data_IF_549787961067
#
_entry.id   IF_549787961067
#
_cell.length_a   1.000
_cell.length_b   1.000
_cell.length_c   1.000
_cell.angle_alpha   90.00
_cell.angle_beta   90.00
_cell.angle_gamma   90.00
#
_symmetry.space_group_name_H-M   'P 1'
#
loop_
_entity.id
_entity.type
_entity.pdbx_description
1 polymer ?
#
# COMPACT_ATOMS: atom_id res chain seq x y z
N UNK A 1 17.45 -18.56 -0.70
CA UNK A 1 16.69 -18.35 0.25
C UNK A 1 16.28 -16.61 0.07
N UNK A 2 14.74 -16.22 0.20
CA UNK A 2 14.22 -14.91 -0.48
C UNK A 2 14.67 -13.92 1.05
N UNK A 3 15.44 -12.80 0.35
CA UNK A 3 15.70 -11.94 1.67
C UNK A 3 14.89 -11.26 2.46
N UNK A 4 14.36 -10.76 3.43
CA UNK A 4 13.47 -9.62 3.63
C UNK A 4 13.99 -8.40 3.20
N UNK A 5 12.88 -7.86 2.98
CA UNK A 5 13.10 -6.23 2.18
C UNK A 5 12.37 -5.26 3.20
N UNK A 6 11.16 -5.68 4.53
CA UNK A 6 10.75 -5.30 5.51
C UNK A 6 10.59 -5.90 6.78
N UNK A 7 11.02 -5.43 7.48
CA UNK A 7 10.96 -5.97 9.35
C UNK A 7 10.35 -5.15 9.90
N UNK A 8 9.54 -5.56 10.46
CA UNK A 8 8.63 -4.93 11.85
C UNK A 8 9.13 -5.64 13.46
N UNK A 9 9.47 -5.13 14.27
CA UNK A 9 9.56 -5.56 15.63
C UNK A 9 9.16 -4.99 16.35
N UNK A 10 8.12 -5.23 17.47
CA UNK A 10 7.18 -5.26 18.23
C UNK A 10 7.04 -3.89 18.46
N UNK A 11 6.18 -3.17 16.88
CA UNK A 11 5.57 -2.26 16.61
C UNK A 11 4.27 -1.79 17.52
N UNK A 12 4.43 -0.98 18.50
CA UNK A 12 3.12 -0.18 19.10
C UNK A 12 3.07 0.66 18.90
N UNK A 13 1.60 1.71 18.66
CA UNK A 13 1.40 2.71 18.88
C UNK A 13 -0.15 3.02 19.35
N UNK A 14 0.03 4.07 20.15
CA UNK A 14 -1.61 4.07 21.23
C UNK A 14 -1.75 5.80 20.51
N UNK A 15 -3.32 5.98 20.55
CA UNK A 15 -3.91 7.16 20.25
C UNK A 15 -4.50 7.60 21.45
N UNK A 16 -4.21 8.31 22.72
CA UNK A 16 -4.94 8.61 23.77
C UNK A 16 -5.21 7.21 24.82
N UNK A 17 -6.08 6.60 24.70
CA UNK A 17 -6.76 5.83 25.32
C UNK A 17 -6.74 4.40 24.30
N UNK A 18 -6.72 4.51 23.29
CA UNK A 18 -6.91 3.57 22.31
C UNK A 18 -5.52 2.80 21.54
N UNK A 19 -5.21 1.81 21.80
CA UNK A 19 -3.64 0.85 21.66
C UNK A 19 -4.17 0.64 20.08
N UNK A 20 -3.97 1.00 18.42
CA UNK A 20 -4.09 0.94 17.71
C UNK A 20 -3.12 -0.33 16.99
N UNK A 21 -2.07 -0.74 17.65
CA UNK A 21 -1.24 -1.51 17.32
C UNK A 21 -0.41 -1.61 18.71
N UNK A 22 -0.21 -3.32 18.85
CA UNK A 22 0.43 -3.79 19.48
C UNK A 22 1.63 -4.81 19.42
N UNK A 23 2.41 -4.76 19.75
CA UNK A 23 3.62 -5.94 19.85
C UNK A 23 3.78 -6.76 18.29
N UNK A 24 3.58 -5.75 17.12
CA UNK A 24 3.34 -5.98 16.01
C UNK A 24 4.67 -6.49 15.47
N UNK A 25 4.80 -7.80 15.35
CA UNK A 25 6.54 -7.88 14.48
C UNK A 25 5.79 -8.83 12.94
N UNK A 26 6.51 -8.60 12.42
CA UNK A 26 6.53 -8.96 10.38
C UNK A 26 7.54 -9.14 9.96
N UNK A 27 7.58 -10.04 9.19
CA UNK A 27 8.65 -9.58 7.94
C UNK A 27 8.15 -10.05 6.73
N UNK A 28 8.06 -9.08 5.90
CA UNK A 28 7.87 -9.10 4.18
C UNK A 28 9.29 -9.41 3.13
N UNK A 29 8.97 -10.44 2.62
CA UNK A 29 9.93 -10.84 1.75
C UNK A 29 10.30 -9.89 0.20
N UNK A 30 11.40 -9.72 -0.29
CA UNK A 30 11.12 -9.04 -1.85
C UNK A 30 10.04 -10.04 -2.58
N UNK A 31 9.58 -9.12 -3.88
CA UNK A 31 8.77 -9.93 -4.83
C UNK A 31 7.94 -10.39 -4.46
N UNK A 32 7.08 -10.39 -3.10
CA UNK A 32 5.85 -11.18 -3.06
C UNK A 32 4.84 -9.50 -2.41
N UNK A 33 3.41 -10.30 -2.85
CA UNK A 33 2.51 -10.05 -2.75
C UNK A 33 1.94 -9.88 -1.06
N UNK A 34 1.73 -9.35 -0.25
CA UNK A 34 1.08 -9.57 1.07
C UNK A 34 0.10 -8.39 1.22
N UNK A 35 -1.57 -9.66 1.20
CA UNK A 35 -2.50 -8.96 1.78
C UNK A 35 -2.71 -8.85 3.47
N UNK A 36 -3.33 -7.77 3.81
CA UNK A 36 -3.47 -7.21 4.51
C UNK A 36 -4.96 -6.90 5.17
N UNK A 37 -5.26 -8.15 6.21
CA UNK A 37 -6.82 -8.25 6.12
C UNK A 37 -7.19 -7.74 7.71
N UNK A 38 -8.63 -7.86 7.92
CA UNK A 38 -8.78 -7.39 9.43
C UNK A 38 -10.32 -6.48 9.30
N UNK A 39 -11.14 -6.51 10.80
CA UNK A 39 -11.94 -5.97 10.96
C UNK A 39 -11.89 -3.98 10.77
N UNK A 40 -12.50 -3.37 10.47
CA UNK A 40 -12.68 -2.05 10.60
C UNK A 40 -12.29 -1.41 11.98
N UNK A 41 -11.02 -0.80 12.36
CA UNK A 41 -10.23 -0.40 13.21
C UNK A 41 -9.48 -1.23 13.92
N UNK A 42 -8.90 -2.45 13.04
CA UNK A 42 -8.03 -3.35 13.71
C UNK A 42 -6.76 -3.02 13.54
N UNK A 43 -6.46 -1.83 13.39
CA UNK A 43 -5.14 -1.41 12.97
C UNK A 43 -4.20 -1.45 11.96
N UNK A 44 -4.51 -1.32 10.90
CA UNK A 44 -4.56 -2.21 9.51
C UNK A 44 -3.50 -0.51 8.72
N UNK A 45 -4.19 0.36 8.53
CA UNK A 45 -4.16 1.14 7.95
C UNK A 45 -2.84 2.63 8.64
N UNK A 46 -2.84 2.15 10.20
CA UNK A 46 -2.19 2.83 11.35
C UNK A 46 -1.17 2.46 11.09
N UNK A 47 -0.82 0.83 10.62
CA UNK A 47 0.24 0.44 10.70
C UNK A 47 1.34 0.27 9.39
N UNK A 48 0.20 0.62 8.23
CA UNK A 48 0.75 0.79 7.01
C UNK A 48 1.45 2.75 7.53
N UNK A 49 0.46 3.33 8.15
CA UNK A 49 0.90 4.66 7.86
C UNK A 49 2.29 4.58 8.82
N UNK A 50 2.46 3.94 10.16
CA UNK A 50 3.98 3.78 10.26
C UNK A 50 5.04 3.76 9.40
N UNK A 51 4.61 2.52 8.80
CA UNK A 51 5.51 1.97 7.49
C UNK A 51 5.98 3.38 6.61
N UNK A 52 4.91 3.76 5.99
CA UNK A 52 5.04 5.00 5.82
C UNK A 52 5.34 6.83 6.05
N UNK A 53 5.90 6.51 7.30
CA UNK A 53 6.46 7.93 8.02
C UNK A 53 5.26 8.95 8.02
N UNK A 54 3.86 8.45 8.03
CA UNK A 54 2.95 9.52 8.84
C UNK A 54 2.79 9.46 10.36
N UNK A 55 2.88 8.53 11.02
CA UNK A 55 2.95 8.21 12.53
C UNK A 55 4.23 7.60 12.79
N UNK A 56 5.05 8.22 13.88
CA UNK A 56 6.16 7.10 14.45
C UNK A 56 5.17 6.17 15.30
N UNK A 57 6.09 5.09 15.44
CA UNK A 57 5.85 4.57 16.67
C UNK A 57 6.10 4.57 18.07
N UNK A 58 5.02 4.18 19.27
CA UNK A 58 5.69 4.45 20.20
C UNK A 58 6.84 3.88 20.90
N UNK A 59 6.95 2.66 20.45
CA UNK A 59 8.06 1.66 20.12
C UNK A 59 8.21 0.90 19.37
N UNK A 60 9.43 0.00 19.49
CA UNK A 60 9.99 -1.38 18.15
C UNK A 60 10.48 -0.58 16.95
N UNK A 61 10.97 -1.08 16.12
CA UNK A 61 12.01 -1.02 15.18
C UNK A 61 11.52 -1.32 13.67
N UNK A 62 11.91 -0.31 13.01
CA UNK A 62 12.02 -1.00 11.40
C UNK A 62 12.93 -1.25 10.93
N UNK A 63 12.79 -1.88 9.81
CA UNK A 63 14.47 -2.16 8.89
C UNK A 63 13.85 -2.29 7.39
N UNK A 64 14.79 -1.75 6.53
CA UNK A 64 14.40 -1.99 4.97
C UNK A 64 15.59 -2.46 4.51
N UNK A 65 15.71 -3.54 3.46
CA UNK A 65 16.90 -4.01 3.27
C UNK A 65 17.72 -4.14 4.19
N UNK A 66 17.80 -4.81 5.57
CA UNK A 66 18.12 -4.61 6.69
C UNK A 66 18.67 -3.95 7.30
N UNK A 67 18.98 -2.62 7.15
CA UNK A 67 19.10 -1.38 7.96
C UNK A 67 17.86 -0.63 8.22
N UNK A 68 17.99 -0.74 9.83
CA UNK A 68 17.31 -0.15 10.98
C UNK A 68 16.83 1.53 10.74
N UNK A 69 16.07 1.75 10.66
CA UNK A 69 15.53 3.44 9.81
C UNK A 69 14.58 3.85 10.64
N UNK A 70 14.41 5.09 11.48
CA UNK A 70 13.41 5.83 11.98
C UNK A 70 12.70 6.85 10.88
N UNK A 71 12.01 6.41 10.31
CA UNK A 71 10.82 6.97 9.29
C UNK A 71 10.24 8.14 10.26
N UNK A 72 10.71 9.40 9.94
CA UNK A 72 10.00 10.89 10.83
C UNK A 72 8.86 11.16 9.86
N UNK A 73 9.19 11.06 8.28
CA UNK A 73 8.29 11.58 6.95
C UNK A 73 8.30 10.86 6.45
N UNK A 74 6.61 10.95 5.48
CA UNK A 74 6.60 9.97 4.08
C UNK A 74 7.90 10.55 3.47
N UNK A 75 8.73 11.48 3.04
CA UNK A 75 9.81 11.85 2.78
C UNK A 75 10.68 10.31 2.76
N UNK A 76 10.89 10.40 4.03
CA UNK A 76 12.52 9.61 4.49
C UNK A 76 12.00 7.90 3.82
N UNK A 77 10.35 7.41 3.97
CA UNK A 77 10.07 6.59 3.48
C UNK A 77 10.04 6.18 1.99
N UNK A 78 9.80 7.29 1.07
CA UNK A 78 10.20 7.65 -0.14
C UNK A 78 10.98 7.52 -0.79
N UNK A 79 12.01 8.15 0.06
CA UNK A 79 13.81 8.18 -0.15
C UNK A 79 14.49 6.81 -0.06
N UNK A 80 13.86 5.65 0.81
CA UNK A 80 13.69 4.50 1.11
C UNK A 80 13.50 3.37 0.19
N UNK A 81 12.79 3.94 -0.86
CA UNK A 81 11.82 3.32 -1.50
C UNK A 81 10.66 2.51 -1.27
N UNK A 82 9.95 2.98 -0.41
CA UNK A 82 8.80 2.69 -0.29
C UNK A 82 7.43 3.96 -0.96
N UNK A 83 6.54 3.63 -1.35
CA UNK A 83 5.46 4.03 -2.39
C UNK A 83 4.47 3.97 -1.51
N UNK A 84 3.34 4.94 -1.10
CA UNK A 84 1.71 4.33 -0.87
C UNK A 84 0.48 5.10 -1.92
N UNK A 85 -0.05 4.37 -1.94
CA UNK A 85 -1.55 4.75 -2.59
C UNK A 85 -2.60 4.79 -1.67
N UNK A 86 -2.60 5.71 -1.21
CA UNK A 86 -4.24 6.00 -0.27
C UNK A 86 -5.02 5.88 -0.57
N UNK A 87 -5.90 5.66 0.75
CA UNK A 87 -7.68 5.43 0.20
C UNK A 87 -8.12 6.76 -0.14
N UNK A 88 -7.48 7.60 0.50
CA UNK A 88 -8.15 9.14 0.42
C UNK A 88 -6.83 9.71 -1.01
N UNK A 89 -7.13 9.81 -2.22
CA UNK A 89 -6.30 10.43 -3.09
C UNK A 89 -5.31 12.04 -2.48
N UNK A 90 -4.28 11.61 -2.31
CA UNK A 90 -3.28 12.62 -1.61
C UNK A 90 -2.52 13.71 -3.64
N UNK A 91 -3.95 13.93 -4.47
CA UNK A 91 -3.99 15.04 -5.67
C UNK A 91 -4.56 16.48 -5.43
N UNK A 92 -3.52 16.85 -5.75
CA UNK A 92 -4.19 18.72 -6.13
C UNK A 92 -4.79 18.68 -7.31
N UNK A 93 -6.27 19.09 -6.73
CA UNK A 93 -7.37 18.92 -8.05
C UNK A 93 -7.43 19.78 -9.33
N UNK A 94 -6.46 20.60 -9.13
CA UNK A 94 -6.51 21.74 -10.09
C UNK A 94 -5.28 22.03 -10.94
N UNK A 95 -4.15 20.74 -10.43
CA UNK A 95 -3.33 20.72 -11.21
C UNK A 95 -3.11 19.52 -11.93
N UNK A 96 -2.64 19.31 -13.45
CA UNK A 96 -2.28 18.70 -14.21
C UNK A 96 -1.70 16.97 -13.64
N UNK A 97 -1.61 15.93 -14.48
CA UNK A 97 -1.40 14.55 -13.61
C UNK A 97 0.36 14.70 -13.75
N UNK A 98 0.65 15.60 -14.66
CA UNK A 98 2.08 15.92 -14.69
C UNK A 98 2.92 16.36 -13.35
N UNK A 99 2.25 17.86 -13.32
CA UNK A 99 2.45 18.82 -11.99
C UNK A 99 2.20 17.50 -11.10
N UNK A 100 1.13 17.30 -10.10
CA UNK A 100 0.76 16.16 -9.17
C UNK A 100 1.94 15.66 -9.03
N UNK A 101 2.37 14.38 -10.50
CA UNK A 101 3.93 13.50 -9.99
C UNK A 101 4.78 14.00 -9.84
N UNK A 102 5.33 15.13 -10.18
CA UNK A 102 6.75 15.52 -9.70
C UNK A 102 6.67 16.58 -8.80
N UNK A 103 5.38 17.12 -8.35
CA UNK A 103 5.56 18.01 -6.84
C UNK A 103 5.83 17.21 -5.91
N UNK A 104 7.13 18.10 -5.25
CA UNK A 104 7.75 17.98 -3.92
C UNK A 104 9.34 16.80 -4.06
N UNK A 105 8.83 16.20 -5.64
CA UNK A 105 10.13 14.82 -5.97
C UNK A 105 11.00 15.93 -6.25
N UNK A 106 11.06 16.68 -7.39
CA UNK A 106 12.84 17.28 -7.96
C UNK A 106 12.91 18.30 -6.87
N UNK A 107 14.15 18.50 -6.60
CA UNK A 107 14.89 19.62 -5.70
C UNK A 107 14.93 20.94 -6.55
N UNK A 108 15.03 21.89 -5.98
CA UNK A 108 15.14 23.16 -6.71
C UNK A 108 14.89 22.95 -8.05
N UNK A 109 14.25 23.88 -8.31
CA UNK A 109 13.72 23.99 -9.62
C UNK A 109 13.62 23.07 -10.72
N UNK A 110 12.74 22.83 -11.19
CA UNK A 110 11.82 22.16 -12.47
C UNK A 110 11.65 22.71 -13.21
N UNK A 111 12.88 23.35 -14.25
CA UNK A 111 12.31 24.02 -15.23
C UNK A 111 13.38 23.61 -16.41
N UNK A 112 12.71 23.54 -17.82
CA UNK A 112 12.68 23.17 -19.04
C UNK A 112 13.65 21.80 -19.38
N UNK A 113 14.86 21.19 -19.60
CA UNK A 113 15.55 20.37 -19.79
C UNK A 113 14.88 18.71 -18.95
N UNK A 114 15.07 19.26 -17.40
CA UNK A 114 14.38 18.33 -16.42
C UNK A 114 12.70 17.75 -16.70
N UNK A 115 11.96 18.83 -16.50
CA UNK A 115 10.94 18.38 -16.96
C UNK A 115 10.40 17.55 -18.56
N UNK A 116 10.99 17.90 -19.21
CA UNK A 116 11.05 17.04 -20.70
C UNK A 116 11.53 15.74 -20.59
N UNK A 117 12.58 15.61 -19.20
CA UNK A 117 12.87 13.76 -19.19
C UNK A 117 11.72 13.38 -18.46
N UNK A 118 11.59 14.23 -17.53
CA UNK A 118 10.57 13.60 -16.42
C UNK A 118 9.39 13.10 -16.83
N UNK A 119 8.82 14.39 -17.86
CA UNK A 119 7.59 13.76 -18.92
C UNK A 119 7.98 12.39 -19.73
N UNK A 120 8.83 12.49 -20.55
CA UNK A 120 9.36 11.60 -21.40
C UNK A 120 9.36 9.98 -20.43
N UNK A 121 10.10 10.21 -19.24
CA UNK A 121 10.21 9.06 -18.10
C UNK A 121 8.46 8.36 -17.86
N UNK A 122 7.84 9.28 -17.80
CA UNK A 122 6.78 9.19 -17.23
C UNK A 122 5.70 8.19 -18.55
N UNK A 123 6.19 8.99 -19.55
CA UNK A 123 5.73 8.45 -20.84
C UNK A 123 6.02 6.84 -21.05
N UNK A 124 7.20 6.47 -20.94
CA UNK A 124 7.86 5.18 -20.92
C UNK A 124 7.16 4.13 -19.75
N UNK A 125 6.82 4.78 -18.41
CA UNK A 125 5.90 4.25 -17.16
C UNK A 125 4.41 3.76 -18.02
N UNK A 126 4.22 4.75 -18.16
CA UNK A 126 2.59 4.84 -18.91
C UNK A 126 2.21 3.66 -19.69
N UNK A 127 3.32 3.66 -20.81
CA UNK A 127 2.91 2.19 -21.53
C UNK A 127 4.01 1.24 -20.97
N UNK A 128 4.97 1.32 -20.37
CA UNK A 128 5.33 -0.46 -19.61
C UNK A 128 4.17 -0.89 -18.85
N UNK A 129 3.16 -0.13 -18.47
CA UNK A 129 2.10 -0.73 -17.45
C UNK A 129 0.85 -1.02 -17.74
N UNK A 130 0.78 -0.03 -18.96
CA UNK A 130 -0.54 0.10 -19.43
C UNK A 130 -1.57 1.23 -19.10
N UNK A 131 -0.76 1.96 -18.76
CA UNK A 131 -1.93 3.04 -17.57
C UNK A 131 -2.46 3.63 -18.33
N UNK A 132 -2.37 4.08 -19.45
CA UNK A 132 -3.29 4.81 -20.81
C UNK A 132 -3.45 6.58 -19.90
N UNK A 133 -2.63 7.64 -19.20
CA UNK A 133 -2.79 8.29 -18.57
C UNK A 133 -2.66 9.28 -19.71
N UNK A 134 -3.13 10.64 -19.74
CA UNK A 134 -2.80 11.82 -20.54
C UNK A 134 -2.13 12.66 -19.17
N UNK A 135 -1.11 13.09 -19.26
CA UNK A 135 -0.19 13.76 -18.45
C UNK A 135 -0.29 14.72 -18.09
N UNK A 136 -0.71 15.93 -19.10
CA UNK A 136 -1.62 16.99 -19.40
C UNK A 136 -2.94 17.06 -18.92
N UNK A 137 -4.06 16.61 -19.06
CA UNK A 137 -4.90 16.36 -18.34
C UNK A 137 -5.21 16.90 -16.44
N UNK A 138 -6.15 17.53 -16.14
CA UNK A 138 -6.40 18.11 -15.30
C UNK A 138 -7.12 17.03 -14.10
N UNK A 139 -7.09 17.02 -12.71
CA UNK A 139 -7.07 16.21 -11.82
C UNK A 139 -8.43 16.10 -11.29
N UNK A 140 -9.05 17.16 -11.18
CA UNK A 140 -10.61 17.29 -11.15
C UNK A 140 -11.51 16.60 -12.49
N UNK A 141 -10.87 16.72 -13.59
CA UNK A 141 -11.73 16.08 -15.15
C UNK A 141 -11.78 14.46 -15.01
N UNK A 142 -10.68 14.09 -14.23
CA UNK A 142 -10.24 12.40 -14.13
C UNK A 142 -11.23 11.79 -13.34
N UNK A 143 -11.83 10.45 -13.69
CA UNK A 143 -12.68 9.54 -13.03
C UNK A 143 -12.39 8.82 -11.77
N UNK A 144 -12.88 8.26 -10.66
CA UNK A 144 -12.28 7.86 -9.74
C UNK A 144 -11.04 6.33 -9.89
N UNK A 145 -11.62 6.17 -11.14
CA UNK A 145 -10.16 5.11 -11.68
C UNK A 145 -9.16 5.09 -12.68
N UNK A 146 -9.25 6.36 -13.13
CA UNK A 146 -8.02 7.75 -13.44
C UNK A 146 -7.21 7.83 -12.14
N UNK A 147 -7.55 8.62 -11.23
CA UNK A 147 -7.10 8.93 -10.03
C UNK A 147 -6.29 8.50 -9.35
N UNK A 148 -7.00 7.13 -9.65
CA UNK A 148 -6.44 5.98 -8.53
C UNK A 148 -4.96 5.63 -9.87
N UNK A 149 -5.20 5.41 -10.84
CA UNK A 149 -4.37 5.03 -12.09
C UNK A 149 -2.75 6.76 -11.66
N UNK A 150 -3.03 7.94 -11.49
CA UNK A 150 -2.16 8.47 -11.39
C UNK A 150 -1.39 8.45 -10.13
N UNK A 151 -1.70 7.65 -8.96
CA UNK A 151 -1.76 7.89 -7.70
C UNK A 151 -0.54 6.88 -7.63
N UNK A 152 -0.73 5.51 -8.16
CA UNK A 152 -0.19 3.79 -8.79
C UNK A 152 1.39 4.92 -9.80
N UNK A 153 0.75 5.73 -10.70
CA UNK A 153 2.27 5.95 -11.56
C UNK A 153 2.80 6.84 -10.72
N UNK A 154 2.31 7.76 -10.16
CA UNK A 154 3.38 8.51 -9.23
C UNK A 154 4.23 7.38 -8.21
N UNK A 155 3.83 6.73 -7.29
CA UNK A 155 4.85 5.43 -6.44
C UNK A 155 5.37 5.40 -7.48
N UNK A 156 4.97 4.86 -8.66
CA UNK A 156 5.89 4.20 -9.36
C UNK A 156 7.24 5.25 -10.09
N UNK A 157 6.87 6.00 -10.45
CA UNK A 157 8.21 7.20 -10.28
C UNK A 157 8.73 8.20 -10.18
N UNK A 158 8.16 7.96 -8.60
CA UNK A 158 9.23 7.79 -7.40
C UNK A 158 10.15 6.74 -6.93
N UNK A 159 10.42 5.57 -7.96
CA UNK A 159 10.85 4.46 -7.56
C UNK A 159 11.10 3.63 -6.53
N UNK A 160 9.45 3.00 -6.32
CA UNK A 160 8.32 2.40 -5.19
C UNK A 160 9.34 0.87 -5.32
N UNK A 161 10.04 0.35 -4.21
CA UNK A 161 10.41 -0.95 -4.37
C UNK A 161 9.41 -1.55 -3.86
N UNK A 162 8.74 -1.19 -2.35
CA UNK A 162 7.67 -1.98 -1.93
C UNK A 162 6.47 -0.65 -1.79
N UNK A 163 5.33 -0.99 -2.85
CA UNK A 163 4.29 -0.72 -2.87
C UNK A 163 3.32 -0.66 -1.73
N UNK A 164 2.73 -0.28 -1.18
CA UNK A 164 1.71 -0.36 -0.31
C UNK A 164 -0.23 0.44 -0.91
N UNK A 165 -0.92 -0.06 -1.00
CA UNK A 165 -1.84 -0.20 -1.49
C UNK A 165 -2.64 0.02 -0.70
N UNK A 166 -3.47 1.10 0.03
CA UNK A 166 -4.85 1.06 1.21
C UNK A 166 -6.00 1.13 0.50
N UNK A 167 -6.87 -0.01 0.32
CA UNK A 167 -8.22 0.12 -0.45
C UNK A 167 -8.27 0.36 -1.75
N UNK A 168 -6.85 0.36 -2.17
CA UNK A 168 -7.38 0.74 -3.98
C UNK A 168 -8.44 1.18 -4.87
N UNK A 169 -9.83 0.11 -4.41
CA UNK A 169 -11.00 -0.27 -4.91
C UNK A 169 -12.13 0.33 -4.18
N UNK A 170 -11.59 1.17 -3.09
CA UNK A 170 -12.90 1.46 -2.20
C UNK A 170 -14.31 2.15 -2.72
N UNK A 171 -13.89 2.73 -3.67
CA UNK A 171 -15.12 3.85 -4.38
C UNK A 171 -14.75 3.65 -6.02
N UNK A 172 -15.07 2.13 -6.17
CA UNK A 172 -14.62 1.72 -7.29
C UNK A 172 -15.61 1.19 -7.80
N UNK A 173 -16.72 0.73 -8.81
CA UNK A 173 -17.22 -0.02 -9.81
C UNK A 173 -17.21 -1.18 -9.91
N UNK A 174 -17.93 -2.47 -9.87
CA UNK A 174 -17.52 -3.83 -9.94
C UNK A 174 -16.25 -3.75 -10.91
N UNK A 175 -16.70 -3.05 -12.69
CA UNK A 175 -15.97 -3.30 -13.44
C UNK A 175 -14.87 -2.45 -13.35
N UNK A 176 -14.71 -1.34 -13.00
CA UNK A 176 -13.50 -0.44 -12.82
C UNK A 176 -12.96 -0.56 -11.81
N UNK A 177 -13.07 -1.69 -10.65
CA UNK A 177 -12.26 -2.39 -10.12
C UNK A 177 -11.76 -4.04 -10.55
N UNK A 178 -12.66 -4.28 -11.49
CA UNK A 178 -11.43 -6.01 -12.35
C UNK A 178 -10.67 -5.04 -13.19
N UNK A 179 -10.54 -3.95 -13.32
CA UNK A 179 -9.94 -3.27 -14.39
C UNK A 179 -8.56 -2.88 -14.35
N UNK A 180 -8.96 -2.19 -12.76
CA UNK A 180 -7.73 -1.98 -12.16
C UNK A 180 -6.74 -3.47 -11.32
N UNK A 181 -7.43 -4.54 -11.27
CA UNK A 181 -6.83 -5.70 -11.09
C UNK A 181 -6.06 -6.00 -11.86
N UNK A 182 -6.69 -6.37 -13.27
CA UNK A 182 -5.91 -6.56 -14.25
C UNK A 182 -4.54 -6.02 -14.12
N UNK A 183 -4.63 -4.70 -14.16
CA UNK A 183 -3.64 -3.90 -14.37
C UNK A 183 -2.32 -4.01 -12.81
N UNK A 184 -3.23 -4.32 -11.64
CA UNK A 184 -1.99 -4.40 -10.71
C UNK A 184 -1.28 -5.83 -10.90
N UNK A 185 -1.65 -6.81 -11.83
CA UNK A 185 -1.09 -7.98 -12.02
C UNK A 185 0.22 -7.48 -12.57
N UNK A 186 0.51 -6.91 -13.88
CA UNK A 186 1.30 -6.32 -14.05
C UNK A 186 2.36 -5.45 -13.78
N UNK A 187 1.87 -4.50 -12.56
CA UNK A 187 2.38 -3.68 -11.44
C UNK A 187 3.12 -4.45 -10.50
N UNK A 188 2.96 -5.13 -9.91
CA UNK A 188 3.08 -5.81 -8.57
C UNK A 188 4.29 -7.30 -9.45
N UNK A 189 4.09 -7.69 -10.71
CA UNK A 189 5.23 -8.26 -11.04
C UNK A 189 6.73 -8.28 -10.44
N UNK A 190 6.91 -9.33 -9.61
CA UNK A 190 8.13 -9.32 -9.28
C UNK A 190 8.73 -8.08 -8.62
N UNK A 191 7.69 -7.08 -7.91
CA UNK A 191 7.65 -5.91 -6.76
C UNK A 191 6.86 -6.65 -5.19
N UNK A 192 7.77 -6.07 -4.59
CA UNK A 192 7.18 -6.35 -3.22
C UNK A 192 5.84 -5.39 -3.27
N UNK A 193 4.71 -5.92 -2.40
CA UNK A 193 3.46 -4.95 -2.89
C UNK A 193 2.65 -5.87 -1.41
N UNK A 194 1.94 -4.49 -0.74
CA UNK A 194 1.43 -4.53 0.73
C UNK A 194 0.07 -3.96 0.71
N UNK A 195 -0.91 -4.84 0.15
CA UNK A 195 -2.23 -4.75 -0.40
C UNK A 195 -3.32 -4.99 0.82
N UNK A 196 -3.82 -3.39 1.63
CA UNK A 196 -4.71 -3.23 2.31
C UNK A 196 -5.91 -3.58 1.39
N UNK A 197 -7.38 -4.86 2.02
CA UNK A 197 -8.45 -4.90 1.24
C UNK A 197 -9.18 -6.00 2.08
N UNK A 198 -10.65 -5.21 1.57
CA UNK A 198 -12.00 -6.34 2.00
C UNK A 198 -12.48 -7.01 1.00
N UNK A 199 -12.21 -6.75 -0.27
CA UNK A 199 -12.57 -7.16 -1.54
C UNK A 199 -11.96 -8.40 -1.79
N UNK A 200 -12.88 -9.49 -1.90
CA UNK A 200 -12.11 -11.31 -2.20
C UNK A 200 -11.56 -10.99 -3.94
N UNK A 201 -12.47 -10.17 -4.66
CA UNK A 201 -11.45 -10.31 -6.01
C UNK A 201 -10.10 -9.64 -6.17
N UNK A 202 -9.31 -8.89 -5.22
CA UNK A 202 -8.17 -8.09 -4.79
C UNK A 202 -7.55 -9.24 -3.99
N UNK A 203 -8.19 -9.91 -3.05
CA UNK A 203 -7.33 -11.36 -2.79
C UNK A 203 -6.75 -12.17 -3.41
N UNK A 204 -6.99 -12.12 -4.73
CA UNK A 204 -6.22 -12.93 -5.74
C UNK A 204 -4.97 -12.86 -6.12
N UNK A 205 -4.47 -11.20 -6.30
CA UNK A 205 -3.39 -11.16 -5.97
C UNK A 205 -2.54 -11.59 -5.43
N UNK A 206 -2.58 -11.78 -4.40
CA UNK A 206 -1.80 -12.27 -3.10
C UNK A 206 -1.38 -13.65 -3.11
N UNK A 207 -0.35 -13.44 -2.40
CA UNK A 207 0.89 -14.52 -2.22
C UNK A 207 0.50 -14.91 -0.60
N UNK A 208 0.53 -14.17 0.18
CA UNK A 208 0.53 -14.31 1.78
C UNK A 208 -0.67 -13.01 2.05
N UNK A 209 -1.23 -13.96 3.48
CA UNK A 209 -2.22 -12.98 4.29
C UNK A 209 -1.29 -12.62 5.34
N UNK A 210 -2.16 -11.24 6.14
CA UNK A 210 -1.75 -11.07 7.27
C UNK A 210 -2.57 -10.85 7.57
N UNK A 211 -3.36 -11.08 8.98
CA UNK A 211 -4.52 -10.74 9.49
C UNK A 211 -4.33 -10.58 10.64
N UNK A 212 -4.92 -9.10 10.81
CA UNK A 212 -4.69 -8.09 12.13
C UNK A 212 -5.68 -7.69 12.77
N UNK A 213 -6.11 -8.38 13.99
CA UNK A 213 -7.27 -7.92 14.56
C UNK A 213 -7.16 -7.04 16.21
N UNK A 214 -7.55 -6.11 16.43
CA UNK A 214 -7.67 -5.29 17.69
C UNK A 214 -6.35 -5.11 18.05
N UNK A 215 -5.49 -4.49 16.72
CA UNK A 215 -4.20 -4.21 16.85
C UNK A 215 -2.99 -4.94 17.01
N UNK A 216 -3.37 -6.64 17.03
CA UNK A 216 -2.39 -7.26 17.05
C UNK A 216 -2.34 -8.44 15.29
N UNK A 217 -1.02 -8.86 15.52
CA UNK A 217 -0.84 -9.80 14.25
C UNK A 217 -1.52 -11.06 15.14
N UNK A 218 -2.60 -11.94 13.96
CA UNK A 218 -3.30 -13.04 14.62
C UNK A 218 -2.77 -14.00 13.46
N UNK A 219 -2.68 -14.01 12.43
CA UNK A 219 -1.98 -14.85 11.59
C UNK A 219 -1.38 -14.37 10.24
N UNK A 220 -0.18 -15.12 10.15
CA UNK A 220 0.21 -14.55 8.95
C UNK A 220 1.31 -15.87 8.39
N UNK A 221 0.98 -16.33 6.87
CA UNK A 221 1.37 -17.36 6.39
C UNK A 221 0.47 -17.17 4.84
N UNK A 222 1.12 -18.19 3.98
CA UNK A 222 0.15 -18.57 2.79
C UNK A 222 -0.92 -18.57 3.02
N UNK A 223 -1.54 -17.24 1.51
CA UNK A 223 -3.03 -17.18 1.64
C UNK A 223 -4.15 -18.00 1.97
N UNK A 224 -3.55 -19.41 1.23
CA UNK A 224 -4.81 -20.35 1.68
C UNK A 224 -4.78 -21.13 3.02
N UNK A 225 -3.36 -21.01 4.18
CA UNK A 225 -3.64 -21.09 5.50
C UNK A 225 -4.16 -20.64 5.98
N UNK A 226 -3.96 -19.09 6.03
CA UNK A 226 -4.49 -18.18 6.64
C UNK A 226 -6.04 -17.94 6.35
N UNK A 227 -6.78 -18.24 5.41
CA UNK A 227 -8.12 -18.24 4.77
C UNK A 227 -8.73 -19.64 5.90
N UNK A 228 -8.36 -20.50 5.88
CA UNK A 228 -8.24 -22.02 6.45
C UNK A 228 -8.79 -21.63 8.05
N UNK A 229 -7.72 -21.18 8.73
CA UNK A 229 -7.90 -20.61 10.06
C UNK A 229 -9.26 -19.77 10.36
N UNK A 230 -8.94 -18.68 9.64
CA UNK A 230 -10.24 -18.18 9.75
C UNK A 230 -11.37 -18.59 9.23
N UNK A 231 -11.56 -19.63 8.57
CA UNK A 231 -12.82 -20.18 8.18
C UNK A 231 -13.44 -21.32 9.40
N UNK A 232 -11.92 -22.08 10.37
CA UNK A 232 -12.21 -22.78 11.40
C UNK A 232 -12.62 -21.83 12.89
N UNK A 233 -11.91 -20.52 12.79
CA UNK A 233 -12.57 -19.91 13.70
C UNK A 233 -13.72 -19.36 14.08
N UNK A 234 -14.50 -19.37 12.59
CA UNK A 234 -16.19 -18.75 12.74
C UNK A 234 -16.97 -20.33 12.66
N UNK A 235 -16.35 -21.13 12.46
CA UNK A 235 -16.78 -22.16 12.75
C UNK A 235 -17.35 -23.14 14.53
N UNK A 236 -16.53 -22.27 15.05
CA UNK A 236 -15.87 -22.77 15.66
C UNK A 236 -16.75 -22.12 17.11
N UNK A 237 -16.55 -20.68 16.94
CA UNK A 237 -17.40 -19.38 17.40
C UNK A 237 -19.37 -19.71 17.08
N UNK A 238 -19.31 -20.22 16.35
CA UNK A 238 -20.75 -20.66 15.58
C UNK A 238 -21.61 -21.58 16.94
N UNK A 239 -20.45 -22.89 16.92
CA UNK A 239 -20.95 -24.14 17.95
C UNK A 239 -21.13 -24.02 19.39
N UNK A 240 -20.42 -22.69 19.73
CA UNK A 240 -20.52 -22.07 21.34
C UNK A 240 -21.90 -21.84 21.65
N UNK A 241 -22.27 -20.65 20.41
CA UNK A 241 -23.14 -20.04 20.70
C UNK A 241 -24.81 -20.81 20.43
N UNK A 242 -24.76 -22.45 20.60
CA UNK A 242 -25.87 -22.47 19.76
C UNK A 242 -26.22 -23.81 21.17
N UNK A 243 -25.36 -23.41 22.25
CA UNK A 243 -25.57 -24.50 23.50
C UNK A 243 -26.27 -23.74 24.76
N UNK A 244 -27.32 -22.50 24.44
CA UNK A 244 -28.03 -22.05 25.51
C UNK A 244 -29.37 -21.86 24.96
#
# INVERSE_FOLDING_TARGET
MVSPILELSYINKSFGHVQANKDISLTINKGTIHGIIGENGAGKSTLMSIVYGFYQADSGSIKINGNELRLKSPRDSIINGIGMVHQHFMLVENFSVLENIILGFEGEVVFGKKLKEAKKNLINLCETYKLNIDLDSIISDLSVGFRQRVEILKALYRGAEILILDEPTASMDPASENRLRKRLESITEGRTTILITHKGAMLTLVDKLILIDRGKLVAYGPKDDVIAKLQARQYGSQAENTDV
#
